data_IF_637606595359
#
_entry.id   IF_637606595359
#
_cell.length_a   1.000
_cell.length_b   1.000
_cell.length_c   1.000
_cell.angle_alpha   90.00
_cell.angle_beta   90.00
_cell.angle_gamma   90.00
#
_symmetry.space_group_name_H-M   'P 1'
#
loop_
_entity.id
_entity.type
_entity.pdbx_description
1 polymer ?
#
# COMPACT_ATOMS: atom_id res chain seq x y z
N UNK A 1 -35.07 11.12 -16.78
CA UNK A 1 -34.09 11.79 -16.94
C UNK A 1 -33.68 11.48 -15.42
N UNK A 2 -32.22 11.34 -15.88
CA UNK A 2 -30.78 11.40 -14.86
C UNK A 2 -30.99 13.01 -13.91
N UNK A 3 -31.18 12.81 -12.70
CA UNK A 3 -31.33 14.10 -11.63
C UNK A 3 -29.92 14.70 -11.40
N UNK A 4 -29.76 15.52 -11.04
CA UNK A 4 -28.57 15.85 -10.68
C UNK A 4 -27.83 15.21 -9.18
N UNK A 5 -28.59 14.31 -8.69
CA UNK A 5 -28.61 13.80 -7.65
C UNK A 5 -27.68 12.54 -7.99
N UNK A 6 -28.13 11.60 -9.16
CA UNK A 6 -27.74 10.55 -9.50
C UNK A 6 -26.32 10.59 -10.40
N UNK A 7 -26.18 12.16 -11.39
CA UNK A 7 -25.12 11.90 -11.36
C UNK A 7 -23.65 12.32 -10.52
N UNK A 8 -24.19 13.20 -9.39
CA UNK A 8 -23.22 13.16 -8.27
C UNK A 8 -22.67 11.75 -7.69
N UNK A 9 -23.98 10.76 -7.55
CA UNK A 9 -23.71 9.31 -7.34
C UNK A 9 -22.65 9.07 -8.08
N UNK A 10 -22.83 8.53 -9.53
CA UNK A 10 -22.04 8.33 -10.56
C UNK A 10 -20.22 8.89 -10.14
N UNK A 11 -20.53 10.14 -10.07
CA UNK A 11 -18.65 10.77 -9.92
C UNK A 11 -17.95 10.38 -8.63
N UNK A 12 -19.04 9.73 -7.46
CA UNK A 12 -18.67 9.12 -6.27
C UNK A 12 -18.00 8.03 -6.40
N UNK A 13 -19.03 6.83 -6.94
CA UNK A 13 -18.45 5.99 -7.38
C UNK A 13 -17.45 6.00 -8.89
N UNK A 14 -17.21 7.03 -9.45
CA UNK A 14 -16.13 7.00 -10.15
C UNK A 14 -14.40 7.20 -9.37
N UNK A 15 -14.85 7.84 -8.44
CA UNK A 15 -13.29 8.16 -7.51
C UNK A 15 -13.40 7.35 -6.66
N UNK A 16 -14.37 6.57 -5.92
CA UNK A 16 -14.18 5.43 -5.08
C UNK A 16 -13.45 4.28 -6.53
N UNK A 17 -14.00 3.85 -7.20
CA UNK A 17 -13.01 2.91 -8.21
C UNK A 17 -11.41 3.31 -8.36
N UNK A 18 -11.29 4.77 -8.70
CA UNK A 18 -9.94 5.11 -8.87
C UNK A 18 -9.14 4.92 -7.19
N UNK A 19 -9.60 5.79 -6.51
CA UNK A 19 -9.03 5.14 -4.72
C UNK A 19 -8.47 3.70 -5.24
N UNK A 20 -9.49 2.72 -5.14
CA UNK A 20 -9.41 1.45 -4.85
C UNK A 20 -8.06 0.63 -6.09
N UNK A 21 -8.19 1.47 -7.24
CA UNK A 21 -7.53 1.13 -8.25
C UNK A 21 -6.04 1.44 -7.58
N UNK A 22 -6.01 2.64 -7.71
CA UNK A 22 -4.28 3.35 -6.96
C UNK A 22 -3.89 2.78 -5.85
N UNK A 23 -4.83 2.71 -5.09
CA UNK A 23 -3.99 1.52 -3.59
C UNK A 23 -4.05 -0.08 -4.36
N UNK A 24 -4.56 -0.62 -4.77
CA UNK A 24 -4.38 -1.80 -5.52
C UNK A 24 -2.87 -1.78 -6.21
N UNK A 25 -2.72 -0.68 -7.13
CA UNK A 25 -1.21 -0.80 -7.76
C UNK A 25 -0.26 -0.72 -7.07
N UNK A 26 -0.43 -0.08 -5.70
CA UNK A 26 0.70 0.31 -4.62
C UNK A 26 0.84 -0.94 -4.24
N UNK A 27 0.01 -1.78 -3.49
CA UNK A 27 0.17 -2.71 -3.01
C UNK A 27 0.63 -3.84 -4.01
N UNK A 28 0.67 -4.01 -5.31
CA UNK A 28 0.89 -4.90 -6.23
C UNK A 28 2.57 -5.06 -6.44
N UNK A 29 3.29 -5.60 -5.58
CA UNK A 29 4.28 -5.13 -5.72
C UNK A 29 5.08 -6.93 -5.75
N UNK A 30 4.91 -7.14 -7.20
CA UNK A 30 5.36 -8.34 -7.83
C UNK A 30 7.07 -8.88 -7.83
N UNK A 31 7.36 -9.69 -7.10
CA UNK A 31 8.70 -10.17 -6.72
C UNK A 31 8.96 -11.00 -5.99
N UNK A 32 10.58 -11.40 -6.09
CA UNK A 32 10.64 -12.35 -4.67
C UNK A 32 10.74 -11.32 -3.38
N UNK A 33 10.73 -11.86 -2.46
CA UNK A 33 10.90 -10.87 -1.41
C UNK A 33 12.55 -11.43 -0.73
N UNK A 34 12.68 -9.92 0.26
CA UNK A 34 14.07 -10.57 0.30
C UNK A 34 14.22 -11.07 1.39
N UNK A 35 15.71 -11.79 1.79
CA UNK A 35 15.76 -12.36 2.96
C UNK A 35 16.19 -11.53 3.90
N UNK A 36 16.97 -10.27 3.79
CA UNK A 36 17.84 -9.57 4.63
C UNK A 36 16.93 -8.14 4.31
N UNK A 37 16.61 -6.99 5.58
CA UNK A 37 16.33 -6.05 5.38
C UNK A 37 17.15 -4.75 4.55
N UNK A 38 16.60 -4.36 3.52
CA UNK A 38 17.73 -3.57 2.86
C UNK A 38 18.24 -2.15 3.83
N UNK A 39 17.36 -2.00 4.80
CA UNK A 39 17.65 -0.80 5.40
C UNK A 39 18.89 -1.01 6.60
N UNK A 40 18.35 -2.10 7.39
CA UNK A 40 19.31 -2.74 8.25
C UNK A 40 20.25 -4.09 8.42
N UNK A 41 19.69 -5.01 7.42
CA UNK A 41 20.38 -5.89 6.94
C UNK A 41 19.63 -7.39 8.28
N UNK A 42 19.18 -6.50 8.87
CA UNK A 42 18.05 -8.22 9.88
C UNK A 42 17.56 -8.97 8.51
N UNK A 43 17.19 -10.34 9.26
CA UNK A 43 16.59 -11.28 8.54
C UNK A 43 15.34 -11.24 8.57
N UNK A 44 14.54 -10.84 7.61
CA UNK A 44 13.03 -10.40 7.11
C UNK A 44 12.30 -11.35 7.70
N UNK A 45 11.31 -12.16 8.76
CA UNK A 45 10.51 -13.04 8.92
C UNK A 45 9.64 -13.47 7.85
N UNK A 46 9.92 -14.81 7.30
CA UNK A 46 9.32 -16.00 6.24
C UNK A 46 7.71 -15.15 6.76
N UNK A 47 7.29 -15.47 7.48
CA UNK A 47 5.42 -14.65 7.69
C UNK A 47 5.38 -13.74 7.06
N UNK A 48 6.28 -12.50 6.92
CA UNK A 48 6.16 -11.13 6.04
C UNK A 48 6.44 -11.54 4.73
N UNK A 49 7.25 -12.48 4.37
CA UNK A 49 7.78 -12.89 2.64
C UNK A 49 6.52 -13.96 2.55
N UNK A 50 5.74 -14.15 3.00
CA UNK A 50 4.79 -15.29 2.40
C UNK A 50 3.26 -14.37 2.64
N UNK A 51 3.24 -12.99 3.38
CA UNK A 51 1.93 -12.13 3.71
C UNK A 51 2.00 -11.34 2.45
N UNK A 52 3.57 -10.76 2.26
CA UNK A 52 3.95 -9.55 1.03
C UNK A 52 4.80 -10.47 0.07
N UNK A 53 4.29 -10.25 -1.00
CA UNK A 53 5.34 -10.73 -1.78
C UNK A 53 5.83 -9.10 -2.49
N UNK A 54 7.55 -10.01 -2.25
CA UNK A 54 8.41 -8.49 -2.53
C UNK A 54 8.36 -7.46 -1.50
N UNK A 55 8.65 -8.12 -0.20
CA UNK A 55 9.08 -7.60 1.00
C UNK A 55 10.37 -7.01 0.94
N UNK A 56 10.82 -5.98 1.11
CA UNK A 56 12.36 -5.17 1.25
C UNK A 56 12.56 -5.22 2.39
N UNK A 57 11.99 -4.57 3.63
CA UNK A 57 11.98 -3.89 4.78
C UNK A 57 11.65 -4.91 5.61
N UNK A 58 12.57 -5.31 6.91
CA UNK A 58 11.94 -5.94 8.52
C UNK A 58 10.24 -4.83 8.86
N UNK A 59 10.08 -5.70 9.60
CA UNK A 59 9.01 -4.81 10.50
C UNK A 59 9.11 -4.02 11.29
N UNK A 60 10.25 -3.62 11.44
CA UNK A 60 10.95 -2.69 12.63
C UNK A 60 10.83 -1.50 11.74
N UNK A 61 11.52 -1.16 10.31
CA UNK A 61 12.14 -0.66 9.82
C UNK A 61 10.78 -0.18 8.97
N UNK A 62 10.17 -1.04 8.35
CA UNK A 62 8.62 -0.21 7.75
C UNK A 62 7.71 0.12 9.30
N UNK A 63 7.77 0.04 10.29
CA UNK A 63 6.98 0.15 10.96
C UNK A 63 7.65 2.33 11.16
N UNK A 64 8.78 2.54 11.28
CA UNK A 64 9.32 3.66 10.98
C UNK A 64 8.99 4.27 10.19
N UNK A 65 9.20 3.35 8.82
CA UNK A 65 8.99 4.17 7.00
C UNK A 65 7.65 4.99 7.20
N UNK A 66 6.53 4.24 7.61
CA UNK A 66 4.73 4.66 7.75
C UNK A 66 4.89 5.67 8.83
N UNK A 67 5.84 5.79 9.84
CA UNK A 67 5.26 6.99 11.18
C UNK A 67 5.82 8.35 10.59
N UNK A 68 7.00 8.16 9.58
CA UNK A 68 7.49 9.03 9.02
C UNK A 68 6.44 9.67 7.77
N UNK A 69 5.82 8.65 7.08
CA UNK A 69 5.47 9.17 5.97
C UNK A 69 3.91 9.64 6.56
N UNK A 70 3.43 9.36 7.74
CA UNK A 70 2.21 10.24 8.21
C UNK A 70 2.42 11.25 9.02
N UNK A 71 3.43 11.32 9.28
CA UNK A 71 3.71 12.84 9.80
C UNK A 71 4.30 13.73 8.66
N UNK A 72 4.99 12.98 7.67
CA UNK A 72 4.98 14.29 6.40
C UNK A 72 3.99 14.52 6.13
N UNK A 73 2.49 13.80 5.92
CA UNK A 73 1.54 13.95 5.17
C UNK A 73 0.62 14.74 5.82
N UNK A 74 0.55 15.00 7.09
CA UNK A 74 0.50 16.17 8.05
C UNK A 74 0.30 17.54 8.10
#
# INVERSE_FOLDING_TARGET
MADVLDQLQEQEDLIHRLHIQAVRQQLSVKGESLTRCECCGNRIQERRQKAIPGVRTCTECQRVLEIREKNYQR
#
